data_IF_494198922635
#
_entry.id   IF_494198922635
#
_cell.length_a   1.000
_cell.length_b   1.000
_cell.length_c   1.000
_cell.angle_alpha   90.00
_cell.angle_beta   90.00
_cell.angle_gamma   90.00
#
_symmetry.space_group_name_H-M   'P 1'
#
loop_
_entity.id
_entity.type
_entity.pdbx_description
1 polymer ?
#
# COMPACT_ATOMS: atom_id res chain seq x y z
N UNK A 1 11.35 15.89 13.50
CA UNK A 1 11.93 15.18 13.87
C UNK A 1 11.56 13.92 13.97
N UNK A 2 12.76 12.73 14.26
CA UNK A 2 13.14 11.75 13.18
C UNK A 2 12.02 10.96 14.46
N UNK A 3 10.91 10.64 14.42
CA UNK A 3 10.58 9.43 14.71
C UNK A 3 11.04 7.98 14.48
N UNK A 4 11.87 7.76 15.90
CA UNK A 4 12.40 6.46 15.11
C UNK A 4 11.47 4.80 15.35
N UNK A 5 10.21 5.51 15.59
CA UNK A 5 9.13 4.31 15.44
C UNK A 5 8.21 4.17 14.48
N UNK A 6 8.48 4.20 13.46
CA UNK A 6 7.75 4.30 12.20
C UNK A 6 7.72 2.74 12.12
N UNK A 7 6.72 2.15 10.73
CA UNK A 7 6.46 0.90 10.94
C UNK A 7 5.94 1.09 9.35
N UNK A 8 6.48 0.92 8.45
CA UNK A 8 6.07 0.66 7.03
C UNK A 8 5.58 -0.29 6.59
N UNK A 9 4.09 -1.04 6.09
CA UNK A 9 3.37 -2.21 5.56
C UNK A 9 2.76 -1.62 4.36
N UNK A 10 3.45 -3.38 3.30
CA UNK A 10 2.86 -3.23 2.37
C UNK A 10 2.24 -4.31 1.98
N UNK A 11 0.84 -4.08 1.34
CA UNK A 11 -0.34 -4.69 1.48
C UNK A 11 -0.48 -5.05 -0.26
N UNK A 12 -0.14 -6.11 -0.92
CA UNK A 12 -1.01 -6.83 -2.43
C UNK A 12 -2.37 -6.53 -2.29
N UNK A 13 -2.76 -5.71 -3.36
CA UNK A 13 -4.32 -6.19 -3.58
C UNK A 13 -4.52 -6.65 -4.65
N UNK A 14 -5.22 -7.67 -5.23
CA UNK A 14 -5.37 -8.47 -5.94
C UNK A 14 -5.96 -7.76 -7.39
N UNK A 15 -7.34 -7.20 -6.85
CA UNK A 15 -7.86 -6.18 -7.78
C UNK A 15 -8.85 -5.25 -7.59
N UNK A 16 -9.09 -4.13 -8.21
CA UNK A 16 -9.92 -2.85 -7.46
C UNK A 16 -11.40 -3.23 -6.48
N UNK A 17 -11.95 -4.31 -6.91
CA UNK A 17 -13.34 -4.67 -5.81
C UNK A 17 -12.69 -5.25 -4.38
N UNK A 18 -11.28 -5.92 -4.08
CA UNK A 18 -10.91 -5.88 -3.30
C UNK A 18 -10.51 -5.09 -2.13
N UNK A 19 -10.40 -3.73 -2.81
CA UNK A 19 -9.86 -2.54 -2.57
C UNK A 19 -11.05 -1.71 -2.04
N UNK A 20 -11.87 -1.93 -3.05
CA UNK A 20 -12.96 -1.14 -2.53
C UNK A 20 -14.01 -1.88 -1.17
N UNK A 21 -13.62 -2.97 -0.77
CA UNK A 21 -14.29 -3.59 -0.01
C UNK A 21 -13.61 -3.64 1.33
N UNK A 22 -12.41 -3.27 1.35
CA UNK A 22 -11.65 -2.69 2.48
C UNK A 22 -11.64 -1.30 2.80
N UNK A 23 -11.55 -0.36 1.76
CA UNK A 23 -12.23 0.97 2.16
C UNK A 23 -13.62 1.10 2.69
N UNK A 24 -14.63 0.27 2.54
CA UNK A 24 -15.63 0.13 2.70
C UNK A 24 -15.66 -0.53 4.37
N UNK A 25 -15.12 -1.09 4.68
CA UNK A 25 -15.03 -1.98 5.74
C UNK A 25 -14.40 -1.09 6.59
N UNK A 26 -12.68 -0.40 6.19
CA UNK A 26 -12.27 0.87 7.12
C UNK A 26 -13.59 1.80 7.93
N UNK A 27 -14.31 2.72 6.73
CA UNK A 27 -15.25 3.34 7.87
C UNK A 27 -16.31 2.88 8.64
N UNK A 28 -16.71 0.70 8.11
CA UNK A 28 -17.43 0.53 9.54
C UNK A 28 -16.45 0.14 10.55
N UNK A 29 -16.96 0.83 11.69
CA UNK A 29 -16.31 0.48 12.97
C UNK A 29 -16.19 -0.83 13.78
N UNK A 30 -17.28 -1.21 13.26
CA UNK A 30 -17.49 -2.94 13.51
C UNK A 30 -16.32 -4.14 13.23
N UNK A 31 -15.19 -4.01 12.15
CA UNK A 31 -13.94 -4.79 11.65
C UNK A 31 -12.50 -4.52 12.20
N UNK A 32 -12.47 -3.14 11.70
CA UNK A 32 -11.24 -2.46 11.37
C UNK A 32 -10.89 -2.02 13.16
N UNK A 33 -12.17 -1.50 13.94
CA UNK A 33 -11.66 -0.54 14.86
C UNK A 33 -10.72 -1.22 15.90
N UNK A 34 -10.71 -2.81 16.38
CA UNK A 34 -9.98 -3.23 17.20
C UNK A 34 -8.90 -2.66 17.14
N UNK A 35 -7.94 -2.98 15.52
CA UNK A 35 -6.93 -2.71 16.02
C UNK A 35 -6.63 -1.56 15.77
N UNK A 36 -7.41 -0.73 15.02
CA UNK A 36 -6.77 1.21 15.35
C UNK A 36 -6.70 1.65 16.23
N UNK A 37 -8.10 1.21 17.19
CA UNK A 37 -7.97 1.47 18.26
C UNK A 37 -6.64 1.61 19.04
N UNK A 38 -6.29 0.79 18.94
CA UNK A 38 -4.77 0.02 19.59
C UNK A 38 -3.93 0.53 19.25
N UNK A 39 -4.01 0.99 17.80
CA UNK A 39 -3.08 1.91 17.26
C UNK A 39 -2.89 3.39 18.09
N UNK A 40 -4.11 4.11 17.68
CA UNK A 40 -4.41 4.99 18.60
C UNK A 40 -3.98 5.20 19.82
N UNK A 41 -4.54 4.01 20.49
CA UNK A 41 -4.53 4.45 22.02
C UNK A 41 -3.00 4.07 22.39
N UNK A 42 -1.77 3.83 21.43
CA UNK A 42 -0.51 3.62 21.30
C UNK A 42 0.15 5.28 20.77
N UNK A 43 -0.96 6.38 20.68
CA UNK A 43 -0.38 7.95 20.41
C UNK A 43 0.16 7.64 18.59
N UNK A 44 0.52 6.36 17.88
CA UNK A 44 0.73 6.12 16.58
C UNK A 44 -0.35 6.92 15.74
N UNK A 45 0.22 7.60 14.73
CA UNK A 45 -0.23 8.06 13.64
C UNK A 45 -0.37 7.37 12.23
N UNK A 46 -1.61 6.95 12.11
CA UNK A 46 -1.55 6.03 10.36
C UNK A 46 -2.14 6.67 9.47
N UNK A 47 -1.11 6.37 8.34
CA UNK A 47 -1.71 7.33 7.09
C UNK A 47 -1.36 6.13 5.88
N UNK A 48 -2.05 5.77 5.27
CA UNK A 48 -2.49 5.08 4.06
C UNK A 48 -2.41 5.53 2.61
N UNK A 49 -1.30 5.59 1.96
CA UNK A 49 -1.21 5.76 0.40
C UNK A 49 -1.71 4.30 -0.45
N UNK A 50 -2.53 4.56 -1.30
CA UNK A 50 -2.72 3.28 -2.69
C UNK A 50 -1.27 3.98 -3.70
N UNK A 51 -1.20 2.62 -4.10
CA UNK A 51 -0.25 2.47 -5.22
C UNK A 51 -0.52 1.70 -6.26
N UNK A 52 -0.25 2.20 -7.16
CA UNK A 52 -0.22 1.70 -8.98
C UNK A 52 0.78 0.98 -9.46
N UNK A 53 1.18 -0.54 -9.15
CA UNK A 53 2.49 -0.90 -10.13
C UNK A 53 2.91 -0.48 -11.52
N UNK A 54 4.36 0.24 -11.75
CA UNK A 54 4.19 0.61 -13.05
C UNK A 54 4.95 -0.62 -13.77
N UNK A 55 5.17 -1.07 -15.40
CA UNK A 55 5.08 -2.16 -15.87
C UNK A 55 6.36 -2.32 -15.70
N UNK A 56 7.30 -1.56 -14.85
CA UNK A 56 8.34 -2.37 -14.17
C UNK A 56 8.81 -2.46 -13.14
N UNK A 57 7.63 -2.46 -12.28
CA UNK A 57 7.70 -2.59 -10.85
C UNK A 57 8.42 -3.91 -10.29
N UNK A 58 9.33 -3.92 -9.54
CA UNK A 58 10.03 -5.11 -8.86
C UNK A 58 8.98 -6.33 -8.73
N UNK A 59 8.04 -5.62 -8.40
CA UNK A 59 6.70 -6.44 -7.35
C UNK A 59 6.06 -7.01 -8.74
N UNK A 60 6.26 -6.48 -9.52
CA UNK A 60 5.14 -7.12 -11.16
C UNK A 60 5.81 -7.72 -11.77
N UNK A 61 7.37 -7.66 -11.78
CA UNK A 61 8.08 -8.41 -12.89
C UNK A 61 9.04 -9.92 -12.07
N UNK A 62 8.69 -9.62 -10.42
CA UNK A 62 9.36 -10.82 -10.03
C UNK A 62 10.71 -10.40 -9.73
N UNK A 63 11.58 -9.21 -10.22
CA UNK A 63 13.24 -9.23 -10.45
C UNK A 63 13.29 -7.99 -10.38
N UNK A 64 14.84 -7.57 -10.12
CA UNK A 64 15.23 -6.37 -10.57
C UNK A 64 14.66 -5.81 -12.21
N UNK A 65 14.37 -4.57 -12.26
CA UNK A 65 14.37 -3.78 -13.62
C UNK A 65 16.06 -3.50 -14.58
N UNK A 66 16.21 -4.15 -15.11
CA UNK A 66 17.41 -3.52 -16.39
C UNK A 66 17.03 -2.31 -16.79
N UNK A 67 18.35 -1.95 -17.73
CA UNK A 67 18.50 -0.93 -18.70
C UNK A 67 17.66 -1.49 -19.69
N UNK A 68 17.82 -2.82 -20.06
CA UNK A 68 17.01 -3.31 -21.05
C UNK A 68 15.45 -3.42 -21.03
N UNK A 69 14.98 -3.45 -20.12
CA UNK A 69 13.82 -3.15 -19.98
C UNK A 69 13.19 -1.86 -20.44
N UNK A 70 13.52 -1.08 -20.59
CA UNK A 70 13.53 -0.01 -20.61
C UNK A 70 13.01 0.47 -22.42
N UNK A 71 11.78 1.21 -22.44
CA UNK A 71 10.65 1.17 -23.68
C UNK A 71 10.81 2.76 -24.32
N UNK A 72 10.31 3.06 -25.67
CA UNK A 72 10.66 4.60 -25.48
C UNK A 72 9.46 5.34 -24.54
N UNK A 73 9.62 6.70 -24.81
CA UNK A 73 8.05 7.06 -24.01
C UNK A 73 6.88 7.18 -25.00
N UNK A 74 7.32 7.31 -26.01
CA UNK A 74 6.26 6.96 -27.37
C UNK A 74 5.02 5.70 -27.41
N UNK A 75 6.11 4.48 -26.99
CA UNK A 75 5.43 3.59 -26.28
C UNK A 75 4.71 2.92 -24.92
N UNK A 76 4.21 4.48 -24.16
CA UNK A 76 4.04 3.92 -22.96
C UNK A 76 2.75 4.71 -22.89
#
# INVERSE_FOLDING_TARGET
MSARDEAIVIWAIPDWGTWVNFERTWDDAATVWPWRATVEGLGARTQRILLVDSPLAPLRTGRQPQVSDRRPLSEI
#
